data_IF_401398455673
#
_entry.id   IF_401398455673
#
_cell.length_a   1.000
_cell.length_b   1.000
_cell.length_c   1.000
_cell.angle_alpha   90.00
_cell.angle_beta   90.00
_cell.angle_gamma   90.00
#
_symmetry.space_group_name_H-M   'P 1'
#
loop_
_entity.id
_entity.type
_entity.pdbx_description
1 polymer ?
#
# COMPACT_ATOMS: atom_id res chain seq x y z
N UNK A 1 4.79 -10.22 20.66
CA UNK A 1 3.65 -10.63 19.10
C UNK A 1 2.49 -9.53 18.73
N UNK A 2 2.34 -8.89 18.13
CA UNK A 2 0.81 -7.92 18.83
C UNK A 2 -0.56 -8.54 18.39
N UNK A 3 -0.39 -9.49 17.34
CA UNK A 3 -1.27 -10.43 17.31
C UNK A 3 -0.91 -12.25 17.61
N UNK A 4 -2.26 -12.88 17.93
CA UNK A 4 -1.77 -14.39 18.20
C UNK A 4 -1.71 -15.30 16.72
N UNK A 5 -0.50 -16.11 16.99
CA UNK A 5 -0.40 -16.50 16.12
C UNK A 5 -1.25 -17.61 15.29
N UNK A 6 -2.24 -17.09 14.36
CA UNK A 6 -3.00 -18.09 13.49
C UNK A 6 -2.65 -19.20 13.04
N UNK A 7 -3.02 -20.60 13.19
CA UNK A 7 -2.92 -22.06 13.22
C UNK A 7 -3.49 -22.02 11.58
N UNK A 8 -2.42 -22.50 10.76
CA UNK A 8 -2.52 -22.27 9.27
C UNK A 8 -1.93 -24.16 9.36
N UNK A 9 -3.27 -24.90 8.14
CA UNK A 9 -3.28 -25.99 7.98
C UNK A 9 -2.31 -26.75 7.07
N UNK A 10 -1.10 -27.10 7.09
CA UNK A 10 -0.15 -27.43 6.21
C UNK A 10 -1.23 -28.07 4.78
N UNK A 11 -0.53 -27.49 3.50
CA UNK A 11 -1.25 -28.27 2.26
C UNK A 11 -0.33 -29.66 2.55
N UNK A 12 -1.36 -30.76 1.93
CA UNK A 12 -0.88 -32.02 1.54
C UNK A 12 0.51 -32.06 0.55
N UNK A 13 1.23 -33.31 1.05
CA UNK A 13 2.16 -33.20 -0.14
C UNK A 13 2.05 -33.42 -1.59
N UNK A 14 2.57 -32.94 -2.39
CA UNK A 14 2.05 -33.08 -3.81
C UNK A 14 3.70 -33.70 -4.43
N UNK A 15 3.12 -34.77 -5.49
CA UNK A 15 3.97 -34.77 -6.54
C UNK A 15 4.79 -33.73 -6.98
N UNK A 16 6.32 -34.24 -7.40
CA UNK A 16 7.09 -32.72 -8.25
C UNK A 16 6.76 -32.45 -9.29
N UNK A 17 5.77 -33.20 -9.96
CA UNK A 17 5.59 -33.01 -11.42
C UNK A 17 3.94 -31.86 -11.62
N UNK A 18 3.77 -31.93 -10.54
CA UNK A 18 1.91 -30.91 -10.55
C UNK A 18 2.93 -29.52 -9.47
N UNK A 19 4.26 -29.15 -8.96
CA UNK A 19 4.97 -28.44 -8.90
C UNK A 19 5.92 -27.76 -9.43
N UNK A 20 6.99 -27.78 -9.43
CA UNK A 20 8.05 -27.03 -10.13
C UNK A 20 8.99 -28.07 -11.47
N UNK A 21 8.43 -29.26 -11.46
CA UNK A 21 8.57 -30.73 -11.86
C UNK A 21 9.79 -31.57 -11.56
N UNK A 22 10.67 -30.38 -10.95
CA UNK A 22 11.65 -31.77 -10.67
C UNK A 22 11.90 -31.41 -8.76
N UNK A 23 12.51 -32.24 -8.24
CA UNK A 23 13.23 -31.68 -6.95
C UNK A 23 14.32 -30.48 -6.46
N UNK A 24 15.24 -30.42 -7.68
CA UNK A 24 16.62 -29.59 -7.72
C UNK A 24 15.40 -28.09 -8.23
N UNK A 25 14.41 -28.21 -8.67
CA UNK A 25 13.78 -26.97 -9.29
C UNK A 25 12.97 -26.23 -8.48
N UNK A 26 11.97 -27.31 -7.34
CA UNK A 26 11.55 -27.28 -6.25
C UNK A 26 12.34 -26.50 -5.47
N UNK A 27 13.39 -26.46 -5.01
CA UNK A 27 14.25 -26.41 -4.56
C UNK A 27 15.14 -24.63 -4.64
N UNK A 28 14.87 -24.65 -5.99
CA UNK A 28 15.48 -23.82 -6.46
C UNK A 28 14.08 -22.00 -6.41
N UNK A 29 13.18 -22.46 -6.83
CA UNK A 29 12.51 -21.63 -6.89
C UNK A 29 11.66 -21.24 -5.17
N UNK A 30 11.74 -22.03 -4.07
CA UNK A 30 12.02 -22.26 -2.92
C UNK A 30 12.68 -21.01 -2.75
N UNK A 31 13.99 -21.44 -3.00
CA UNK A 31 14.96 -19.92 -2.21
C UNK A 31 15.02 -18.57 -3.48
N UNK A 32 14.51 -18.93 -4.48
CA UNK A 32 14.12 -17.39 -5.03
C UNK A 32 12.98 -16.88 -4.19
N UNK A 33 11.99 -17.34 -4.14
CA UNK A 33 10.64 -16.70 -3.12
C UNK A 33 11.00 -16.41 -1.86
N UNK A 34 11.28 -16.96 -1.25
CA UNK A 34 11.76 -16.85 0.06
C UNK A 34 12.79 -15.45 0.43
N UNK A 35 12.92 -15.18 -0.60
CA UNK A 35 13.58 -13.67 -0.85
C UNK A 35 12.76 -12.20 -0.67
N UNK A 36 11.33 -13.11 -1.11
CA UNK A 36 9.75 -11.98 -0.62
C UNK A 36 9.52 -12.39 0.68
N UNK A 37 10.00 -13.05 1.45
CA UNK A 37 9.33 -13.44 3.03
C UNK A 37 10.13 -12.54 3.96
N UNK A 38 9.10 -12.04 4.99
CA UNK A 38 9.83 -11.29 5.93
C UNK A 38 9.43 -10.05 5.26
N UNK A 39 8.58 -9.14 4.48
CA UNK A 39 8.11 -7.76 4.43
C UNK A 39 7.06 -7.94 3.27
N UNK A 40 6.28 -6.88 3.30
CA UNK A 40 5.59 -6.21 2.03
C UNK A 40 5.96 -5.19 1.53
N UNK A 41 5.07 -5.41 0.00
CA UNK A 41 5.96 -4.42 -0.09
C UNK A 41 5.50 -4.19 -2.03
N UNK A 42 6.27 -3.32 -2.84
CA UNK A 42 5.73 -2.94 -4.64
C UNK A 42 5.27 -4.03 -5.07
N UNK A 43 6.58 -5.28 -5.11
CA UNK A 43 6.43 -6.37 -5.84
C UNK A 43 4.83 -7.30 -5.59
N UNK A 44 4.92 -7.56 -4.35
CA UNK A 44 3.55 -7.95 -3.60
C UNK A 44 1.98 -7.36 -4.25
N UNK A 45 2.04 -6.06 -4.05
CA UNK A 45 1.10 -5.45 -4.54
C UNK A 45 0.39 -5.12 -5.90
N UNK A 46 1.93 -5.50 -7.29
CA UNK A 46 1.69 -5.48 -8.57
C UNK A 46 1.42 -6.78 -8.61
N UNK A 47 1.43 -8.12 -8.46
CA UNK A 47 1.10 -9.32 -8.39
C UNK A 47 -0.14 -9.38 -7.96
N UNK A 48 -0.44 -9.03 -6.57
CA UNK A 48 -2.07 -8.91 -5.90
C UNK A 48 -3.13 -8.24 -6.98
N UNK A 49 -2.33 -7.02 -7.67
CA UNK A 49 -3.47 -6.10 -8.97
C UNK A 49 -3.50 -7.39 -10.01
N UNK A 50 -2.56 -7.88 -10.55
CA UNK A 50 -2.18 -8.44 -11.43
C UNK A 50 -3.73 -10.08 -11.55
N UNK A 51 -3.32 -10.72 -10.24
CA UNK A 51 -4.28 -11.73 -9.77
C UNK A 51 -5.92 -11.28 -9.63
N UNK A 52 -5.94 -10.42 -8.66
CA UNK A 52 -7.27 -9.55 -8.25
C UNK A 52 -7.75 -8.71 -9.43
N UNK A 53 -7.13 -8.41 -10.24
CA UNK A 53 -8.04 -7.25 -11.36
C UNK A 53 -8.47 -6.44 -10.89
N UNK A 54 -10.04 -5.31 -11.73
CA UNK A 54 -10.52 -4.23 -11.02
C UNK A 54 -11.67 -4.60 -10.25
N UNK A 55 -12.21 -5.60 -10.33
CA UNK A 55 -13.23 -6.75 -9.51
C UNK A 55 -12.83 -6.69 -8.34
N UNK A 56 -11.58 -7.65 -8.17
CA UNK A 56 -11.24 -7.78 -7.00
C UNK A 56 -10.58 -7.08 -6.11
N UNK A 57 -10.03 -5.49 -6.47
CA UNK A 57 -9.80 -5.11 -5.90
C UNK A 57 -10.65 -4.05 -5.43
N UNK A 58 -11.69 -3.66 -6.28
CA UNK A 58 -13.32 -3.16 -5.62
C UNK A 58 -13.84 -4.10 -4.25
N UNK A 59 -13.48 -5.11 -4.38
CA UNK A 59 -14.74 -6.03 -3.26
C UNK A 59 -13.30 -6.13 -2.15
N UNK A 60 -12.26 -6.12 -2.16
CA UNK A 60 -11.50 -5.79 -0.84
C UNK A 60 -11.34 -4.52 -0.53
N UNK A 61 -11.49 -3.54 -1.42
CA UNK A 61 -11.12 -2.03 -0.70
C UNK A 61 -12.70 -1.81 -0.19
N UNK A 62 -13.79 -2.64 -0.59
CA UNK A 62 -15.28 -2.28 0.47
C UNK A 62 -15.28 -3.18 1.42
N UNK A 63 -14.63 -4.20 1.36
CA UNK A 63 -14.66 -4.68 2.61
C UNK A 63 -13.94 -3.89 3.75
N UNK A 64 -12.30 -3.92 3.08
CA UNK A 64 -11.69 -2.61 3.86
C UNK A 64 -12.18 -1.52 4.69
N UNK A 65 -13.24 -0.66 3.62
CA UNK A 65 -14.00 0.28 4.28
C UNK A 65 -15.42 -0.42 5.24
N UNK A 66 -15.63 -1.35 5.62
CA UNK A 66 -16.60 -2.28 6.30
C UNK A 66 -15.39 -2.12 7.96
N UNK A 67 -14.24 -2.89 7.46
CA UNK A 67 -13.16 -3.11 8.59
C UNK A 67 -13.06 -1.46 9.32
N UNK A 68 -12.74 -0.75 8.38
CA UNK A 68 -12.10 0.75 8.95
C UNK A 68 -13.89 1.32 9.84
N UNK A 69 -14.40 1.07 8.89
CA UNK A 69 -16.03 1.52 10.11
C UNK A 69 -16.23 1.27 10.79
N UNK A 70 -15.76 -0.22 10.73
CA UNK A 70 -16.05 -0.95 12.72
C UNK A 70 -15.17 -0.87 13.37
N UNK A 71 -13.57 -0.56 13.28
CA UNK A 71 -12.82 0.07 14.01
C UNK A 71 -13.04 1.15 14.75
N UNK A 72 -13.50 2.02 13.88
CA UNK A 72 -13.84 3.48 14.48
C UNK A 72 -14.97 3.67 15.02
N UNK A 73 -16.31 3.71 14.84
CA UNK A 73 -16.88 3.26 15.47
C UNK A 73 -17.58 2.68 16.67
N UNK A 74 -16.51 1.62 16.80
CA UNK A 74 -16.24 0.68 17.77
C UNK A 74 -15.34 0.85 18.59
N UNK A 75 -13.86 0.21 18.80
CA UNK A 75 -13.20 0.28 19.80
C UNK A 75 -12.49 1.58 20.22
N UNK A 76 -12.38 2.45 18.70
CA UNK A 76 -11.34 3.75 18.79
C UNK A 76 -12.00 4.62 19.31
N UNK A 77 -13.50 4.54 19.10
CA UNK A 77 -14.76 5.56 19.37
C UNK A 77 -14.83 5.65 21.08
N UNK A 78 -14.82 4.38 21.81
CA UNK A 78 -15.05 3.90 23.38
C UNK A 78 -13.99 4.60 23.96
N UNK A 79 -12.46 4.09 23.22
CA UNK A 79 -11.41 4.32 24.31
C UNK A 79 -11.65 5.43 24.01
N UNK A 80 -11.35 6.51 22.67
CA UNK A 80 -11.48 8.11 22.71
C UNK A 80 -12.28 8.77 23.82
N UNK A 81 -13.76 8.29 23.87
CA UNK A 81 -14.55 9.21 24.93
C UNK A 81 -14.33 8.52 26.59
N UNK A 82 -13.70 7.36 26.67
CA UNK A 82 -12.78 7.15 27.88
C UNK A 82 -11.45 7.72 28.09
N UNK A 83 -11.04 7.78 27.62
CA UNK A 83 -9.11 9.18 27.46
C UNK A 83 -9.94 10.19 27.74
N UNK A 84 -11.07 10.63 27.11
CA UNK A 84 -11.34 11.86 27.23
C UNK A 84 -11.83 12.56 28.47
N UNK A 85 -12.98 11.28 29.57
CA UNK A 85 -13.06 11.07 30.46
C UNK A 85 -11.81 11.57 31.59
N UNK A 86 -10.60 10.98 31.36
CA UNK A 86 -9.58 10.77 31.96
C UNK A 86 -8.76 11.93 31.78
N UNK A 87 -8.85 12.45 30.89
CA UNK A 87 -8.20 14.14 30.27
C UNK A 87 -8.23 15.33 31.32
N UNK A 88 -7.38 15.40 31.80
CA UNK A 88 -7.46 16.90 32.41
C UNK A 88 -8.75 17.83 31.98
N UNK A 89 -9.35 18.81 32.44
CA UNK A 89 -10.21 19.81 31.59
C UNK A 89 -9.39 20.86 31.85
N UNK A 90 -8.38 21.11 31.92
CA UNK A 90 -7.54 22.36 31.51
C UNK A 90 -6.25 21.50 31.90
N UNK A 91 -5.71 21.67 30.34
CA UNK A 91 -3.87 21.33 30.58
C UNK A 91 -3.43 22.93 29.93
N UNK A 92 -3.01 24.03 30.34
CA UNK A 92 -2.47 25.31 30.41
C UNK A 92 -1.15 24.83 29.47
N UNK A 93 -0.80 25.97 28.49
CA UNK A 93 0.72 25.48 27.87
C UNK A 93 1.72 26.51 29.22
N UNK A 94 2.55 26.05 29.82
CA UNK A 94 3.26 26.62 30.55
C UNK A 94 4.13 27.54 30.02
N UNK A 95 4.49 28.73 31.04
CA UNK A 95 5.45 29.65 30.22
C UNK A 95 6.89 29.44 30.07
N UNK A 96 7.70 29.95 29.43
CA UNK A 96 9.30 29.81 28.73
C UNK A 96 9.94 29.94 30.05
N UNK A 97 9.20 30.83 31.70
CA UNK A 97 10.51 31.07 32.35
C UNK A 97 9.97 29.72 33.20
N UNK A 98 9.55 28.77 33.27
CA UNK A 98 9.73 27.37 33.64
C UNK A 98 10.71 26.69 33.04
N UNK A 99 11.30 27.06 32.37
CA UNK A 99 12.32 25.68 31.55
C UNK A 99 12.06 24.29 31.00
N UNK A 100 12.74 23.55 30.30
CA UNK A 100 12.18 22.41 30.03
C UNK A 100 11.81 21.95 31.70
N UNK A 101 12.55 21.45 32.09
CA UNK A 101 12.31 20.24 33.53
C UNK A 101 11.14 20.75 34.07
N UNK A 102 10.78 22.18 34.18
CA UNK A 102 9.55 22.52 34.74
C UNK A 102 8.33 22.33 34.14
N UNK A 103 8.38 22.64 32.45
CA UNK A 103 7.21 21.91 31.51
C UNK A 103 7.01 20.58 31.67
N UNK A 104 8.42 19.64 31.62
CA UNK A 104 8.15 18.40 31.64
C UNK A 104 7.21 17.76 32.88
N UNK A 105 7.81 18.53 33.94
CA UNK A 105 7.47 17.81 35.03
C UNK A 105 5.97 18.13 35.71
N UNK A 106 5.21 19.33 34.59
CA UNK A 106 3.77 19.92 34.52
C UNK A 106 2.96 18.82 33.84
N UNK A 107 3.65 18.46 32.72
CA UNK A 107 2.77 17.71 31.53
C UNK A 107 3.16 16.04 32.21
N UNK A 108 4.11 15.38 33.03
CA UNK A 108 4.18 13.72 33.75
C UNK A 108 3.08 14.66 34.78
N UNK A 109 2.62 15.35 35.69
CA UNK A 109 2.05 15.72 36.15
C UNK A 109 0.22 15.48 35.97
N UNK A 110 0.38 16.07 34.79
CA UNK A 110 -1.60 16.19 34.35
C UNK A 110 -1.77 15.27 33.59
N UNK A 111 -0.91 14.68 32.89
CA UNK A 111 -1.09 13.24 31.95
C UNK A 111 -0.88 12.13 32.49
N UNK A 112 -0.68 11.80 33.85
CA UNK A 112 -0.13 10.88 34.60
C UNK A 112 -1.28 9.37 34.18
N UNK A 113 -2.65 9.40 34.58
CA UNK A 113 -3.53 9.19 33.94
C UNK A 113 -3.71 8.57 33.16
N UNK A 114 -3.26 9.17 32.14
CA UNK A 114 -3.27 8.77 30.30
C UNK A 114 -1.91 8.01 30.40
N UNK A 115 -0.97 8.46 30.31
CA UNK A 115 0.22 7.62 30.44
C UNK A 115 0.21 6.16 31.26
N UNK A 116 -0.37 6.29 32.04
CA UNK A 116 -0.62 4.62 32.96
C UNK A 116 -1.85 3.97 32.65
N UNK A 117 -2.11 4.58 31.63
CA UNK A 117 -3.84 4.01 31.35
C UNK A 117 -3.61 2.57 30.31
N UNK A 118 -3.57 1.16 31.20
CA UNK A 118 -3.12 0.22 30.78
C UNK A 118 -3.47 -0.30 29.25
N UNK A 119 -4.87 0.07 28.99
CA UNK A 119 -5.25 -0.56 27.69
C UNK A 119 -4.91 0.38 26.34
N UNK A 120 -3.93 1.45 26.97
CA UNK A 120 -3.88 2.25 25.43
C UNK A 120 -2.60 1.71 24.68
N UNK A 121 -1.89 1.06 25.10
CA UNK A 121 -0.68 0.81 24.16
C UNK A 121 -0.68 -0.85 23.56
N UNK A 122 -2.06 -1.88 24.49
CA UNK A 122 -1.91 -3.00 24.06
C UNK A 122 -3.60 -3.12 22.81
N UNK A 123 -4.28 -2.09 23.28
CA UNK A 123 -5.66 -2.27 22.24
C UNK A 123 -6.01 -1.00 21.63
N UNK A 124 -5.74 0.39 22.01
CA UNK A 124 -5.73 1.63 21.20
C UNK A 124 -4.31 2.15 19.98
N UNK A 125 -3.60 1.94 20.16
CA UNK A 125 -2.38 1.53 19.31
C UNK A 125 -2.41 0.75 18.52
N UNK A 126 -2.86 -0.49 18.88
CA UNK A 126 -3.34 -1.89 18.38
C UNK A 126 -4.34 -1.15 17.03
N UNK A 127 -5.14 -1.06 17.84
CA UNK A 127 -6.55 -0.43 16.45
C UNK A 127 -6.00 1.23 15.41
N UNK A 128 -5.07 1.83 15.96
CA UNK A 128 -4.55 2.94 15.13
C UNK A 128 -3.73 2.14 14.23
N UNK A 129 -2.93 1.24 14.87
CA UNK A 129 -2.14 0.87 13.78
C UNK A 129 -2.83 0.03 12.62
N UNK A 130 -4.00 -0.96 12.66
CA UNK A 130 -4.89 -1.74 11.74
C UNK A 130 -5.15 -0.56 11.21
N UNK A 131 -5.88 0.44 11.47
CA UNK A 131 -6.57 1.29 10.92
C UNK A 131 -5.54 2.23 9.77
N UNK A 132 -4.51 2.40 9.94
CA UNK A 132 -3.01 3.04 9.11
C UNK A 132 -2.77 1.92 8.15
N UNK A 133 -2.72 0.88 8.87
CA UNK A 133 -1.76 -0.27 7.63
C UNK A 133 -3.27 -0.27 6.48
N UNK A 134 -4.53 -0.10 6.91
CA UNK A 134 -5.87 -0.54 6.23
C UNK A 134 -5.61 0.78 5.00
N UNK A 135 -5.76 2.01 5.67
CA UNK A 135 -5.58 3.11 4.59
C UNK A 135 -3.80 3.16 3.46
N UNK A 136 -2.93 2.63 3.97
CA UNK A 136 -1.46 2.36 3.89
C UNK A 136 -1.53 1.37 2.73
N UNK A 137 -2.75 0.72 2.50
CA UNK A 137 -2.67 -0.78 2.00
C UNK A 137 -3.86 -0.49 0.45
N UNK A 138 -4.49 0.21 1.00
CA UNK A 138 -5.34 1.15 -0.33
C UNK A 138 -4.37 2.01 -1.10
N UNK A 139 -3.71 3.05 -0.70
CA UNK A 139 -3.11 3.62 -1.40
C UNK A 139 -1.61 3.19 -2.43
N UNK A 140 -1.16 1.96 -1.43
CA UNK A 140 -0.02 1.32 -2.44
C UNK A 140 -0.93 0.25 -3.40
N UNK A 141 -2.24 -0.01 -3.41
CA UNK A 141 -2.78 -0.60 -4.35
C UNK A 141 -3.03 0.50 -4.96
N UNK A 142 -3.61 1.05 -5.35
CA UNK A 142 -4.13 2.15 -6.00
C UNK A 142 -2.81 3.03 -6.99
N UNK A 143 -1.60 2.71 -6.14
CA UNK A 143 -0.39 2.98 -6.80
C UNK A 143 0.51 1.84 -7.93
N UNK A 144 -0.22 0.79 -7.54
CA UNK A 144 0.20 -0.37 -8.04
C UNK A 144 -0.49 -0.73 -8.78
N UNK A 145 -1.77 -0.25 -9.08
CA UNK A 145 -2.66 -0.55 -10.31
C UNK A 145 -3.08 0.78 -11.58
N UNK A 146 -2.35 1.85 -10.77
CA UNK A 146 -2.04 3.38 -11.93
C UNK A 146 -0.53 2.75 -12.71
N UNK A 147 0.49 1.70 -12.03
CA UNK A 147 1.53 1.73 -12.69
C UNK A 147 1.29 0.54 -13.78
N UNK A 148 0.26 -0.91 -13.14
CA UNK A 148 -0.02 -1.33 -14.38
C UNK A 148 -0.48 -0.79 -15.30
N UNK A 149 -1.77 0.11 -15.14
CA UNK A 149 -2.55 0.99 -16.78
C UNK A 149 -1.50 1.49 -17.06
N UNK A 150 -0.30 2.08 -16.74
CA UNK A 150 0.14 2.43 -17.75
C UNK A 150 1.29 1.94 -18.61
N UNK A 151 1.56 0.71 -17.81
CA UNK A 151 2.11 -0.35 -18.51
C UNK A 151 1.23 -0.48 -19.65
N UNK A 152 0.27 -0.88 -19.83
CA UNK A 152 -0.90 -1.99 -20.76
C UNK A 152 -1.09 -0.51 -21.43
N UNK A 153 -1.24 0.61 -21.00
CA UNK A 153 -1.51 2.14 -22.58
C UNK A 153 -0.43 2.47 -23.18
N UNK A 154 0.91 2.12 -22.34
CA UNK A 154 2.05 2.19 -23.44
C UNK A 154 2.45 0.96 -24.12
N UNK A 155 2.06 -0.26 -23.92
CA UNK A 155 1.62 -1.45 -24.87
C UNK A 155 0.24 -1.22 -26.12
N UNK A 156 -0.45 -0.67 -25.53
CA UNK A 156 -1.68 -0.51 -26.33
C UNK A 156 -1.14 0.65 -27.84
N UNK A 157 -0.27 2.43 -27.39
CA UNK A 157 -0.42 3.15 -27.90
C UNK A 157 0.35 2.97 -29.66
N UNK A 158 0.67 2.30 -29.81
CA UNK A 158 0.93 1.99 -31.66
C UNK A 158 -0.22 1.54 -32.50
N UNK A 159 -1.44 0.71 -31.23
CA UNK A 159 -1.98 0.50 -32.10
C UNK A 159 -3.75 1.39 -32.13
N UNK A 160 -3.12 2.23 -30.94
CA UNK A 160 -4.33 3.32 -30.47
C UNK A 160 -3.79 4.80 -31.68
N UNK A 161 -2.82 4.78 -32.50
CA UNK A 161 -1.79 5.83 -33.20
C UNK A 161 -1.89 6.82 -31.83
N UNK A 162 -1.20 6.61 -31.04
CA UNK A 162 -0.33 7.83 -30.04
C UNK A 162 1.34 7.17 -30.09
N UNK A 163 1.88 8.34 -30.90
CA UNK A 163 3.09 7.92 -31.06
C UNK A 163 3.69 9.10 -30.31
N UNK A 164 4.73 9.08 -29.68
CA UNK A 164 5.60 9.94 -29.04
C UNK A 164 6.43 10.79 -30.11
N UNK A 165 6.84 12.01 -28.89
CA UNK A 165 6.91 13.23 -29.80
C UNK A 165 8.46 12.90 -30.43
N UNK A 166 8.53 13.05 -31.70
CA UNK A 166 10.18 12.80 -32.16
C UNK A 166 10.89 13.86 -32.06
N UNK A 167 11.98 13.67 -31.84
CA UNK A 167 12.92 14.56 -31.77
C UNK A 167 12.96 15.72 -32.77
N UNK A 168 12.83 17.20 -33.05
CA UNK A 168 12.62 18.49 -33.71
C UNK A 168 14.05 18.45 -33.76
N UNK A 169 14.73 19.26 -35.01
CA UNK A 169 16.34 20.08 -35.04
C UNK A 169 15.55 21.35 -35.20
N UNK A 170 16.55 22.49 -34.58
CA UNK A 170 16.55 23.82 -34.53
C UNK A 170 16.00 24.11 -35.98
N UNK A 171 16.08 23.39 -37.04
CA UNK A 171 15.73 24.21 -38.22
C UNK A 171 14.47 23.48 -38.88
N UNK A 172 13.99 22.64 -38.25
CA UNK A 172 12.54 22.24 -38.23
C UNK A 172 11.32 22.06 -37.71
N UNK A 173 10.31 22.43 -38.25
CA UNK A 173 8.64 22.02 -37.98
C UNK A 173 8.01 21.23 -37.74
N UNK A 174 7.99 20.75 -36.18
CA UNK A 174 7.31 19.60 -35.69
C UNK A 174 6.33 18.75 -37.06
N UNK A 175 5.31 20.02 -37.80
CA UNK A 175 4.69 19.68 -38.72
C UNK A 175 4.90 18.89 -39.56
N UNK A 176 6.28 18.44 -40.37
CA UNK A 176 7.30 18.45 -41.65
C UNK A 176 7.00 17.14 -40.80
N UNK A 177 7.79 16.90 -39.94
CA UNK A 177 8.32 15.56 -39.20
C UNK A 177 6.69 14.49 -39.00
N UNK A 178 5.70 14.94 -38.73
CA UNK A 178 4.28 14.38 -38.38
C UNK A 178 3.95 13.74 -39.64
N UNK A 179 4.78 14.25 -41.26
CA UNK A 179 3.97 13.73 -42.51
C UNK A 179 4.96 12.44 -43.03
N UNK A 180 6.13 13.05 -42.39
CA UNK A 180 6.87 11.39 -42.75
C UNK A 180 6.83 10.35 -41.69
N UNK A 181 5.31 10.19 -40.77
CA UNK A 181 5.01 9.36 -39.88
C UNK A 181 5.31 7.63 -40.69
N UNK A 182 4.68 7.63 -42.29
CA UNK A 182 4.15 6.14 -42.74
C UNK A 182 5.92 5.36 -42.43
N UNK A 183 7.34 5.82 -41.88
CA UNK A 183 8.16 4.82 -41.64
C UNK A 183 7.78 4.30 -40.42
N UNK A 184 7.23 4.88 -39.58
CA UNK A 184 7.29 4.87 -38.56
C UNK A 184 6.03 3.14 -37.94
N UNK A 185 4.74 3.40 -39.58
CA UNK A 185 4.28 2.25 -39.38
C UNK A 185 4.74 1.22 -39.97
N UNK A 186 5.25 1.13 -40.73
CA UNK A 186 6.43 0.29 -41.25
C UNK A 186 7.71 -0.37 -40.40
N UNK A 187 8.09 0.27 -39.15
CA UNK A 187 8.93 -0.42 -38.08
C UNK A 187 7.81 -0.95 -37.07
N UNK A 188 7.01 -0.82 -37.31
CA UNK A 188 5.96 -1.54 -35.55
C UNK A 188 5.31 -2.48 -36.31
N UNK A 189 5.27 -2.89 -37.88
CA UNK A 189 3.98 -3.72 -38.42
C UNK A 189 2.77 -3.60 -38.32
N UNK A 190 2.86 -2.39 -37.94
CA UNK A 190 1.31 -2.03 -38.42
C UNK A 190 0.97 -1.04 -40.22
N UNK A 191 0.37 -1.97 -40.46
CA UNK A 191 -0.18 -1.12 -41.41
C UNK A 191 -1.22 0.29 -41.38
N UNK A 192 -1.37 1.20 -42.10
CA UNK A 192 -1.94 2.29 -42.10
C UNK A 192 -3.00 1.96 -42.48
N UNK A 193 -4.52 2.10 -41.86
CA UNK A 193 -5.91 2.92 -42.66
C UNK A 193 -5.88 3.70 -43.09
#
# INVERSE_FOLDING_TARGET
MFTQPVHRDKPPQMGHHYLWGSKQLNLAYTTIYSQYTGFVGAQHFRTMCQLLGYQGIAVVMEELLKIVKSLVQGNILQFTKTLMEAMPKVCKLPRYDYGSPGVLGYYHAQLNDIVQYPDARTELFHSFREFGNTILFCLLMEQALSQEEVCDLLHAAPFQNILPRPHCKASERLKDLEKDRGIFYYLLGAEPR
#
